data_IF_021594307946
#
_entry.id   IF_021594307946
#
_cell.length_a   1.000
_cell.length_b   1.000
_cell.length_c   1.000
_cell.angle_alpha   90.00
_cell.angle_beta   90.00
_cell.angle_gamma   90.00
#
_symmetry.space_group_name_H-M   'P 1'
#
loop_
_entity.id
_entity.type
_entity.pdbx_description
1 polymer ?
#
# COMPACT_ATOMS: atom_id res chain seq x y z
N UNK A 1 11.82 -18.03 -16.45
CA UNK A 1 11.92 -17.55 -15.76
C UNK A 1 12.06 -17.21 -15.77
N UNK A 2 11.74 -16.53 -15.41
CA UNK A 2 11.58 -16.05 -15.10
C UNK A 2 11.99 -15.62 -15.06
N UNK A 3 12.16 -15.52 -14.96
CA UNK A 3 12.51 -14.37 -14.31
C UNK A 3 12.92 -14.11 -13.85
N UNK A 4 13.09 -14.79 -14.20
CA UNK A 4 13.25 -13.69 -13.49
C UNK A 4 13.84 -12.92 -14.29
N UNK A 5 13.10 -12.41 -14.78
CA UNK A 5 13.06 -10.60 -15.39
C UNK A 5 14.11 -10.01 -14.22
N UNK A 6 15.18 -9.50 -14.47
CA UNK A 6 15.16 -8.17 -12.96
C UNK A 6 14.11 -7.24 -13.16
N UNK A 7 13.47 -7.02 -14.29
CA UNK A 7 12.59 -5.86 -13.89
C UNK A 7 11.09 -6.10 -13.82
N UNK A 8 10.97 -7.84 -14.21
CA UNK A 8 9.78 -7.82 -13.39
C UNK A 8 9.84 -8.42 -11.84
N UNK A 9 10.91 -8.60 -11.10
CA UNK A 9 11.12 -8.81 -9.71
C UNK A 9 11.50 -7.68 -8.80
N UNK A 10 10.83 -6.34 -9.73
CA UNK A 10 11.18 -4.91 -9.27
C UNK A 10 10.18 -4.56 -8.15
N UNK A 11 10.35 -3.74 -7.91
CA UNK A 11 9.25 -3.16 -6.88
C UNK A 11 8.11 -2.63 -7.58
N UNK A 12 7.66 -2.81 -8.50
CA UNK A 12 6.67 -2.42 -9.16
C UNK A 12 5.69 -3.67 -8.98
N UNK A 13 6.40 -5.11 -8.89
CA UNK A 13 5.43 -6.56 -8.84
C UNK A 13 5.33 -6.53 -7.15
N UNK A 14 6.08 -6.04 -6.50
CA UNK A 14 6.16 -5.94 -4.83
C UNK A 14 4.97 -4.66 -4.80
N UNK A 15 4.97 -4.21 -5.07
CA UNK A 15 3.91 -3.06 -4.63
C UNK A 15 2.56 -3.69 -5.37
N UNK A 16 2.62 -3.92 -6.62
CA UNK A 16 1.03 -4.42 -6.87
C UNK A 16 0.91 -5.72 -5.55
N UNK A 17 1.66 -6.19 -5.44
CA UNK A 17 0.63 -7.18 -4.50
C UNK A 17 0.71 -6.74 -3.04
N UNK A 18 1.20 -5.90 -2.82
CA UNK A 18 1.19 -4.82 -1.34
C UNK A 18 -0.36 -4.41 -1.60
N UNK A 19 -0.47 -3.97 -2.60
CA UNK A 19 -1.80 -3.60 -3.19
C UNK A 19 -2.94 -3.88 -2.94
N UNK A 20 -3.15 -5.15 -3.18
CA UNK A 20 -3.97 -5.79 -3.28
C UNK A 20 -4.20 -6.57 -1.98
N UNK A 21 -2.91 -6.83 -1.09
CA UNK A 21 -3.13 -7.61 0.16
C UNK A 21 -4.10 -6.30 1.07
N UNK A 22 -3.25 -4.80 0.80
CA UNK A 22 -3.40 -3.80 1.51
C UNK A 22 -5.28 -3.19 1.47
N UNK A 23 -5.65 -3.59 0.41
CA UNK A 23 -7.15 -3.42 -0.35
C UNK A 23 -8.11 -4.42 0.34
N UNK A 24 -7.64 -6.04 0.63
CA UNK A 24 -7.93 -6.68 0.89
C UNK A 24 -8.10 -6.51 2.71
N UNK A 25 -7.43 -6.03 2.97
CA UNK A 25 -7.00 -6.07 4.99
C UNK A 25 -7.77 -4.76 4.97
N UNK A 26 -8.37 -4.17 4.49
CA UNK A 26 -9.25 -3.21 4.93
C UNK A 26 -10.64 -3.47 4.43
N UNK A 27 -10.83 -3.90 3.37
CA UNK A 27 -12.08 -4.53 3.22
C UNK A 27 -13.13 -5.83 3.87
N UNK A 28 -11.89 -6.21 4.89
CA UNK A 28 -11.79 -7.24 5.63
C UNK A 28 -12.41 -6.44 7.80
N UNK A 29 -12.66 -4.97 7.13
CA UNK A 29 -13.08 -4.47 8.36
C UNK A 29 -12.15 -4.12 9.46
N UNK A 30 -10.45 -4.03 9.20
CA UNK A 30 -9.64 -3.69 10.08
C UNK A 30 -9.63 -2.52 10.04
N UNK A 31 -10.15 -1.71 9.00
CA UNK A 31 -10.04 -0.35 8.63
C UNK A 31 -11.62 0.36 8.66
N UNK A 32 -12.04 1.53 9.12
CA UNK A 32 -13.51 2.24 8.35
C UNK A 32 -13.15 3.33 7.57
N UNK A 33 -14.60 3.53 7.04
CA UNK A 33 -14.12 4.79 6.18
C UNK A 33 -13.91 6.18 7.43
N UNK A 34 -12.54 7.03 6.76
CA UNK A 34 -12.35 7.74 7.65
C UNK A 34 -11.52 7.64 9.07
N UNK A 35 -10.62 6.09 8.85
CA UNK A 35 -9.53 5.89 9.53
C UNK A 35 -8.39 6.62 9.30
N UNK A 36 -7.25 6.76 9.86
CA UNK A 36 -6.09 6.78 9.43
C UNK A 36 -5.51 5.42 9.86
N UNK A 37 -4.36 5.86 8.23
CA UNK A 37 -3.34 4.56 8.28
C UNK A 37 -2.25 4.66 9.09
N UNK A 38 -1.58 3.49 9.60
CA UNK A 38 -0.06 3.53 9.98
C UNK A 38 0.65 4.39 9.36
N UNK A 39 1.64 4.74 9.71
CA UNK A 39 2.26 5.56 8.80
C UNK A 39 2.93 4.37 8.01
N UNK A 40 4.07 4.90 6.52
CA UNK A 40 4.79 4.27 6.08
C UNK A 40 5.77 3.09 6.49
N UNK A 41 6.66 3.68 7.80
CA UNK A 41 7.33 2.29 8.28
C UNK A 41 6.74 1.50 8.80
N UNK A 42 5.62 1.33 9.80
CA UNK A 42 5.09 0.55 10.40
C UNK A 42 4.17 -0.17 9.41
N UNK A 43 3.80 0.36 8.30
CA UNK A 43 3.38 -0.84 7.31
C UNK A 43 3.84 -1.38 6.43
N UNK A 44 5.44 -0.82 6.24
CA UNK A 44 6.45 -1.62 5.55
C UNK A 44 7.12 -2.71 6.78
N UNK A 45 7.07 -2.05 7.72
CA UNK A 45 7.26 -3.88 9.21
C UNK A 45 6.18 -4.68 8.86
N UNK A 46 5.29 -3.98 9.38
CA UNK A 46 3.81 -5.28 9.14
C UNK A 46 3.94 -5.71 7.89
N UNK A 47 4.42 -5.71 6.89
CA UNK A 47 3.88 -6.29 5.29
C UNK A 47 5.26 -6.58 4.88
N UNK A 48 6.44 -6.65 5.56
CA UNK A 48 7.94 -6.89 5.11
C UNK A 48 7.77 -6.30 4.06
N UNK A 49 7.85 -5.19 4.02
CA UNK A 49 8.39 -4.93 2.70
C UNK A 49 8.87 -3.33 2.50
N UNK A 50 9.23 -2.64 1.24
CA UNK A 50 10.30 -1.74 1.65
C UNK A 50 9.25 -0.75 1.84
N UNK A 51 9.64 0.72 2.68
CA UNK A 51 8.41 1.88 2.55
C UNK A 51 8.29 2.60 1.01
N UNK A 52 9.00 2.27 0.03
CA UNK A 52 8.91 3.11 -1.22
C UNK A 52 7.85 2.33 -1.73
N UNK A 53 8.13 0.79 -1.45
CA UNK A 53 6.44 -0.27 -1.94
C UNK A 53 5.30 0.40 -0.87
N UNK A 54 5.03 0.67 -0.05
CA UNK A 54 4.27 0.94 1.22
C UNK A 54 3.44 2.56 0.18
N UNK A 55 4.57 3.27 -0.74
CA UNK A 55 3.93 4.47 -1.00
C UNK A 55 3.60 4.61 -2.23
N UNK A 56 3.77 3.72 -3.15
CA UNK A 56 3.61 3.48 -4.29
C UNK A 56 1.88 2.74 -4.27
N UNK A 57 1.84 1.29 -3.53
CA UNK A 57 0.46 1.14 -2.77
C UNK A 57 -0.32 2.12 -2.24
N UNK A 58 -0.46 3.37 -1.59
CA UNK A 58 -0.74 3.74 -1.27
C UNK A 58 -0.90 4.85 -2.22
N UNK A 59 -0.44 4.96 -3.39
CA UNK A 59 -0.62 5.64 -4.40
C UNK A 59 -1.75 5.00 -5.54
N UNK A 60 -1.60 3.96 -5.61
CA UNK A 60 -2.41 3.19 -6.19
C UNK A 60 -3.82 3.09 -5.79
N UNK A 61 -4.06 2.75 -4.62
CA UNK A 61 -5.15 2.84 -3.64
C UNK A 61 -5.81 4.20 -3.49
N UNK A 62 -4.84 5.41 -3.53
CA UNK A 62 -5.60 6.57 -3.30
C UNK A 62 -6.25 6.77 -4.98
N UNK A 63 -5.17 6.66 -5.87
CA UNK A 63 -6.22 6.84 -7.53
C UNK A 63 -7.39 6.07 -7.80
N UNK A 64 -7.21 4.99 -7.14
CA UNK A 64 -9.04 4.51 -6.96
C UNK A 64 -9.97 5.03 -6.36
N UNK A 65 -9.70 5.88 -5.47
CA UNK A 65 -10.63 6.79 -4.70
C UNK A 65 -10.22 5.99 -2.73
N UNK A 66 -9.94 4.85 -2.78
CA UNK A 66 -9.83 3.75 -1.87
C UNK A 66 -9.47 4.80 -0.46
N UNK A 67 -8.42 5.77 -1.17
CA UNK A 67 -7.72 6.09 0.48
C UNK A 67 -7.36 7.59 -0.30
N UNK A 68 -7.06 8.66 1.31
CA UNK A 68 -6.97 9.84 0.72
C UNK A 68 -5.67 10.03 1.40
N UNK A 69 -4.36 11.23 1.07
CA UNK A 69 -3.48 11.26 1.42
C UNK A 69 -3.73 12.88 1.86
N UNK A 70 -3.06 12.79 2.79
CA UNK A 70 -3.38 14.61 3.12
C UNK A 70 -2.44 14.63 4.10
N UNK A 71 -1.63 15.89 3.03
CA UNK A 71 -0.28 16.41 3.29
C UNK A 71 0.05 16.78 4.70
N UNK A 72 1.13 16.63 5.36
CA UNK A 72 1.46 16.82 6.18
C UNK A 72 1.01 16.44 7.72
N UNK A 73 -0.48 15.30 7.16
CA UNK A 73 -0.97 14.88 8.23
C UNK A 73 -1.17 13.23 7.92
N UNK A 74 -1.32 12.75 7.01
CA UNK A 74 -1.00 11.45 6.94
C UNK A 74 -2.09 11.03 5.40
N UNK A 75 -2.82 9.24 5.89
CA UNK A 75 -3.56 8.98 4.99
C UNK A 75 -4.69 8.26 5.59
N UNK A 76 -5.82 8.38 4.70
CA UNK A 76 -6.48 8.38 5.67
C UNK A 76 -7.59 7.35 4.29
N UNK A 77 -8.60 6.16 5.32
CA UNK A 77 -9.12 5.43 4.25
C UNK A 77 -10.49 6.13 4.00
N UNK A 78 -10.91 6.00 2.31
CA UNK A 78 -12.51 6.96 2.24
C UNK A 78 -13.50 5.67 1.99
#
# INVERSE_FOLDING_TARGET
MTKTDPLSGRPHRSYQKLTERLRQFMAEGHFRDGDKLPPERALAESFGVSRSSVREAIRALAAKGLLESRQGDGTYVR
#
